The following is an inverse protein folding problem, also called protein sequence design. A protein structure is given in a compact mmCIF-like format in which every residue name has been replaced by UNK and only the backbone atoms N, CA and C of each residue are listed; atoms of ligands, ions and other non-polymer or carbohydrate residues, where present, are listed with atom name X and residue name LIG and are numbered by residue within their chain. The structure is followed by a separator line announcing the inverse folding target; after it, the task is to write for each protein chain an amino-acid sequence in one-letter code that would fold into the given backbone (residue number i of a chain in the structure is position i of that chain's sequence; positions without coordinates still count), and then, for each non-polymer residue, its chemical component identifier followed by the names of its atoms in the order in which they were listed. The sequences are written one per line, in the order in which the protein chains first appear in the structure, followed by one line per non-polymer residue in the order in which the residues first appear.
data_IF_992634624454
#
_entry.id   IF_992634624454
#
_cell.length_a   1.000
_cell.length_b   1.000
_cell.length_c   1.000
_cell.angle_alpha   90.00
_cell.angle_beta   90.00
_cell.angle_gamma   90.00
#
_symmetry.space_group_name_H-M   'P 1'
#
loop_
_entity.id
_entity.type
_entity.pdbx_description
1 polymer ?
#
# COMPACT_ATOMS: atom_id res chain seq x y z
N UNK A 1 -34.71 3.03 14.09
CA UNK A 1 -33.78 1.96 13.33
C UNK A 1 -33.02 1.56 14.15
N UNK A 2 -32.27 0.71 14.35
CA UNK A 2 -31.89 -0.03 15.43
C UNK A 2 -30.13 0.04 14.31
N UNK A 3 -29.50 0.74 14.51
CA UNK A 3 -28.15 0.35 14.50
C UNK A 3 -26.96 -0.81 14.88
N UNK A 4 -26.60 -1.52 14.01
CA UNK A 4 -25.58 -2.81 14.88
C UNK A 4 -24.99 -2.17 15.33
N UNK A 5 -24.72 -3.49 16.71
CA UNK A 5 -23.65 -3.39 17.30
C UNK A 5 -22.10 -3.50 16.96
N UNK A 6 -20.77 -2.85 17.86
CA UNK A 6 -19.65 -3.00 17.36
C UNK A 6 -19.38 -4.94 16.68
N UNK A 7 -19.69 -5.42 18.09
CA UNK A 7 -19.69 -7.25 17.79
C UNK A 7 -20.50 -7.68 16.86
N UNK A 8 -21.30 -6.86 16.01
CA UNK A 8 -22.23 -7.39 15.48
C UNK A 8 -21.44 -7.17 14.01
N UNK A 9 -20.58 -6.66 13.93
CA UNK A 9 -19.59 -6.24 12.63
C UNK A 9 -18.18 -6.15 12.55
N UNK A 10 -17.70 -6.49 13.67
CA UNK A 10 -16.44 -6.94 14.16
C UNK A 10 -16.51 -7.50 14.52
N UNK A 11 -16.42 -9.17 14.12
CA UNK A 11 -16.57 -10.53 14.69
C UNK A 11 -15.62 -10.91 14.76
N UNK A 12 -15.89 -12.55 15.69
CA UNK A 12 -13.97 -13.17 16.03
C UNK A 12 -13.27 -13.16 14.74
N UNK A 13 -12.02 -13.25 15.21
CA UNK A 13 -10.91 -13.03 14.06
C UNK A 13 -11.40 -14.10 13.24
N UNK A 14 -11.80 -15.22 13.57
CA UNK A 14 -11.78 -16.69 12.90
C UNK A 14 -13.60 -16.41 11.34
N UNK A 15 -14.22 -15.54 12.21
CA UNK A 15 -15.17 -15.07 11.44
C UNK A 15 -14.63 -14.41 10.32
N UNK A 16 -14.09 -13.44 10.83
CA UNK A 16 -13.38 -12.11 10.14
C UNK A 16 -13.14 -12.68 8.76
N UNK A 17 -11.87 -13.83 9.24
CA UNK A 17 -11.15 -14.89 7.70
C UNK A 17 -11.80 -15.92 6.81
N UNK A 18 -12.88 -16.33 7.62
CA UNK A 18 -14.09 -16.68 6.57
C UNK A 18 -14.98 -16.16 5.82
N UNK A 19 -14.94 -14.81 6.31
CA UNK A 19 -15.30 -13.62 5.23
C UNK A 19 -14.17 -13.46 4.40
N UNK A 20 -13.57 -12.82 4.67
CA UNK A 20 -11.50 -12.46 3.92
C UNK A 20 -11.60 -13.47 3.07
N UNK A 21 -11.65 -14.70 2.63
CA UNK A 21 -11.81 -16.29 2.22
C UNK A 21 -12.73 -15.93 1.40
N UNK A 22 -14.24 -16.13 1.75
CA UNK A 22 -15.88 -16.23 0.87
C UNK A 22 -15.50 -14.76 -0.21
N UNK A 23 -14.63 -13.63 0.14
CA UNK A 23 -14.45 -12.77 -0.86
C UNK A 23 -13.33 -13.01 -1.61
N UNK A 24 -12.50 -13.80 -1.45
CA UNK A 24 -11.03 -13.81 -2.71
C UNK A 24 -10.15 -13.24 -1.81
N UNK A 25 -9.98 -13.16 -0.65
CA UNK A 25 -8.21 -12.60 0.59
C UNK A 25 -8.54 -13.93 1.33
N UNK A 26 -7.86 -14.89 0.78
CA UNK A 26 -6.97 -16.32 1.10
C UNK A 26 -5.91 -15.87 2.15
N UNK A 27 -5.06 -14.97 2.30
CA UNK A 27 -3.83 -14.61 3.50
C UNK A 27 -4.11 -13.58 3.28
N UNK A 28 -5.32 -12.71 4.39
CA UNK A 28 -5.06 -11.69 5.10
C UNK A 28 -4.14 -11.58 6.66
N UNK A 29 -3.30 -10.22 6.07
CA UNK A 29 -2.28 -10.24 7.15
C UNK A 29 -3.01 -10.24 8.15
N UNK A 30 -2.39 -10.75 9.77
CA UNK A 30 -3.78 -11.15 11.03
C UNK A 30 -3.92 -9.72 11.48
N UNK A 31 -3.07 -8.62 11.28
CA UNK A 31 -2.86 -7.10 12.26
C UNK A 31 -3.83 -6.68 11.56
N UNK A 32 -4.57 -6.29 10.05
CA UNK A 32 -5.31 -5.52 9.01
C UNK A 32 -6.89 -5.41 10.37
N UNK A 33 -7.47 -6.63 10.58
CA UNK A 33 -8.58 -6.96 11.43
C UNK A 33 -8.15 -6.00 12.81
N UNK A 34 -7.22 -5.63 13.17
CA UNK A 34 -6.47 -5.15 14.26
C UNK A 34 -7.17 -3.43 13.87
N UNK A 35 -6.00 -3.08 13.19
CA UNK A 35 -5.91 -2.03 12.65
C UNK A 35 -7.34 -1.22 12.09
N UNK A 36 -8.44 -2.18 11.63
CA UNK A 36 -9.30 -1.89 11.26
C UNK A 36 -10.12 -1.29 12.48
N UNK A 37 -10.55 -2.42 13.86
CA UNK A 37 -10.83 -2.04 14.90
C UNK A 37 -10.49 -1.27 15.54
N UNK A 38 -8.98 -0.92 15.58
CA UNK A 38 -9.03 0.11 16.24
C UNK A 38 -9.06 1.26 15.90
N UNK A 39 -9.13 1.56 14.65
CA UNK A 39 -9.42 2.92 13.48
C UNK A 39 -10.69 3.37 13.98
N UNK A 40 -11.76 2.13 13.76
CA UNK A 40 -13.67 2.31 13.36
C UNK A 40 -13.93 2.02 14.47
N UNK A 41 -13.64 0.91 15.43
CA UNK A 41 -14.65 0.22 16.61
C UNK A 41 -15.58 1.41 17.55
N UNK A 42 -14.66 1.99 17.57
CA UNK A 42 -15.78 3.12 18.55
C UNK A 42 -16.69 3.74 17.26
N UNK A 43 -17.05 3.97 15.81
CA UNK A 43 -17.98 4.39 14.62
C UNK A 43 -18.67 3.52 14.97
N UNK A 44 -19.97 4.13 14.54
CA UNK A 44 -21.19 3.55 13.69
C UNK A 44 -20.99 3.59 12.22
N UNK A 45 -21.60 1.86 11.79
CA UNK A 45 -21.29 2.02 10.37
C UNK A 45 -22.47 2.60 9.67
N UNK A 46 -22.95 3.11 8.51
CA UNK A 46 -23.66 3.66 7.42
C UNK A 46 -24.25 3.06 6.74
N UNK A 47 -24.55 1.64 6.94
CA UNK A 47 -25.50 0.33 6.90
C UNK A 47 -26.44 -0.18 7.91
N UNK A 48 -27.97 -0.29 7.40
CA UNK A 48 -28.66 -1.23 8.45
C UNK A 48 -28.39 -2.20 8.78
N UNK A 49 -27.86 -3.32 7.99
CA UNK A 49 -27.81 -5.12 8.63
C UNK A 49 -25.89 -4.89 8.52
N UNK A 50 -25.86 -5.65 9.75
CA UNK A 50 -24.09 -5.83 9.96
C UNK A 50 -23.49 -7.02 8.70
N UNK A 51 -24.28 -7.41 8.17
CA UNK A 51 -24.10 -8.20 7.00
C UNK A 51 -23.65 -7.98 5.64
N UNK A 52 -24.73 -6.23 5.45
CA UNK A 52 -24.39 -5.36 4.87
C UNK A 52 -23.09 -4.79 5.06
N UNK A 53 -22.93 -4.36 5.94
CA UNK A 53 -21.85 -3.40 6.33
C UNK A 53 -20.23 -4.52 5.94
N UNK A 54 -20.39 -6.01 6.40
CA UNK A 54 -19.60 -6.71 6.28
C UNK A 54 -19.23 -7.35 4.29
N UNK A 55 -20.38 -7.38 4.12
CA UNK A 55 -20.72 -7.82 2.70
C UNK A 55 -19.54 -5.98 2.04
N UNK A 56 -19.61 -5.14 2.01
CA UNK A 56 -19.35 -3.70 1.80
C UNK A 56 -17.54 -3.57 2.08
N UNK A 57 -17.82 -3.73 3.20
CA UNK A 57 -16.53 -3.97 4.13
C UNK A 57 -15.32 -4.67 3.00
N UNK A 58 -15.65 -5.85 2.59
CA UNK A 58 -15.09 -7.26 2.53
C UNK A 58 -15.00 -6.97 0.74
N UNK A 59 -15.87 -6.21 0.29
CA UNK A 59 -15.68 -5.66 -1.24
C UNK A 59 -14.71 -4.50 -1.50
N UNK A 60 -14.35 -3.60 -0.39
CA UNK A 60 -13.66 -3.00 -1.19
C UNK A 60 -11.91 -3.81 -0.44
N UNK A 61 -12.16 -4.06 0.37
CA UNK A 61 -10.80 -5.04 0.99
C UNK A 61 -10.17 -5.59 -0.13
N UNK A 62 -11.49 -6.69 -0.75
CA UNK A 62 -10.91 -7.49 -1.76
C UNK A 62 -10.04 -6.69 -3.03
N UNK A 63 -10.42 -5.42 -3.21
CA UNK A 63 -9.92 -4.38 -4.10
C UNK A 63 -8.55 -4.03 -3.82
N UNK A 64 -8.47 -2.98 -2.63
CA UNK A 64 -7.48 -2.90 -2.04
C UNK A 64 -6.17 -3.65 -0.98
N UNK A 65 -6.34 -4.15 -0.74
CA UNK A 65 -5.38 -5.77 0.04
C UNK A 65 -4.54 -5.69 -0.54
N UNK A 66 -4.69 -6.07 -2.15
CA UNK A 66 -3.61 -6.70 -2.74
C UNK A 66 -2.89 -5.04 -3.50
N UNK A 67 -3.19 -4.18 -3.61
CA UNK A 67 -2.44 -2.94 -3.41
C UNK A 67 -1.50 -2.61 -2.28
N UNK A 68 -2.34 -3.11 -1.21
CA UNK A 68 -1.71 -3.09 0.12
C UNK A 68 -0.48 -3.90 -0.04
N UNK A 69 -0.72 -5.22 -0.43
CA UNK A 69 0.52 -5.80 0.06
C UNK A 69 1.97 -5.32 -0.94
N UNK A 70 1.85 -5.55 -2.40
CA UNK A 70 2.36 -4.46 -3.31
C UNK A 70 2.91 -4.00 -2.57
N UNK A 71 2.52 -2.72 -2.31
CA UNK A 71 3.04 -1.61 -1.92
C UNK A 71 3.73 -1.47 -0.48
N UNK A 72 3.36 -2.70 0.37
CA UNK A 72 4.23 -3.29 1.12
C UNK A 72 5.52 -3.81 1.51
N UNK A 73 5.07 -4.41 0.52
CA UNK A 73 6.07 -5.62 -0.13
C UNK A 73 7.63 -4.46 -0.68
N UNK A 74 7.27 -3.57 -2.15
CA UNK A 74 8.28 -2.53 -2.26
C UNK A 74 8.70 -2.20 -1.22
N UNK A 75 8.11 -1.05 -0.59
CA UNK A 75 8.62 -0.49 0.61
C UNK A 75 9.68 -1.34 1.68
N UNK A 76 9.27 -2.65 1.84
CA UNK A 76 9.90 -3.66 2.73
C UNK A 76 11.31 -4.09 1.76
N UNK A 77 11.41 -4.05 0.53
CA UNK A 77 12.69 -4.42 -0.31
C UNK A 77 13.42 -3.07 -0.20
N UNK A 78 13.06 -2.23 -0.31
CA UNK A 78 13.58 -0.88 -0.26
C UNK A 78 14.27 -0.93 1.20
N UNK A 79 13.39 -1.14 2.41
CA UNK A 79 14.01 -1.12 3.57
C UNK A 79 15.42 -2.05 3.46
N UNK A 80 15.12 -3.24 2.71
CA UNK A 80 16.51 -4.33 3.19
C UNK A 80 17.55 -3.86 2.37
N UNK A 81 17.35 -3.09 0.86
CA UNK A 81 18.68 -2.31 0.11
C UNK A 81 19.63 -1.89 1.08
N UNK A 82 20.78 -2.30 0.99
CA UNK A 82 21.77 -2.05 1.76
C UNK A 82 22.05 -0.21 0.85
N UNK A 83 22.81 0.41 1.89
CA UNK A 83 22.91 2.17 1.91
C UNK A 83 23.14 1.77 0.24
N UNK A 84 24.66 0.86 0.27
CA UNK A 84 25.51 1.29 -1.31
C UNK A 84 24.92 0.88 -2.47
N UNK A 85 23.70 0.12 -2.37
CA UNK A 85 22.86 -0.28 -3.26
C UNK A 85 21.85 1.05 -3.78
N UNK A 86 21.90 1.70 -3.03
CA UNK A 86 20.77 2.96 -3.18
C UNK A 86 21.52 4.02 -3.41
N UNK A 87 22.95 3.76 -3.59
CA UNK A 87 23.93 4.94 -3.66
C UNK A 87 23.88 4.35 -5.43
N UNK A 88 23.64 3.46 -6.12
CA UNK A 88 23.71 2.93 -7.33
C UNK A 88 22.88 3.84 -8.17
N UNK A 89 23.32 4.92 -8.69
CA UNK A 89 22.50 5.59 -9.29
C UNK A 89 22.31 4.89 -10.78
N UNK A 90 21.81 5.59 -12.04
CA UNK A 90 21.10 5.07 -13.36
C UNK A 90 22.62 5.15 -14.15
N UNK A 91 22.83 4.15 -14.78
CA UNK A 91 24.25 3.76 -15.94
C UNK A 91 23.78 4.30 -17.61
N UNK A 92 24.18 5.31 -17.67
CA UNK A 92 24.61 5.79 -19.08
C UNK A 92 25.81 5.22 -19.63
N UNK A 93 24.96 4.33 -21.02
CA UNK A 93 25.87 3.56 -21.94
C UNK A 93 25.60 4.83 -23.29
N UNK A 94 26.83 5.35 -23.99
CA UNK A 94 27.08 6.13 -24.89
C UNK A 94 27.90 5.35 -25.60
N UNK A 95 27.34 4.88 -26.69
CA UNK A 95 27.96 4.19 -28.14
C UNK A 95 28.54 4.96 -29.33
N UNK A 96 29.76 5.04 -30.00
CA UNK A 96 29.97 5.40 -30.83
C UNK A 96 30.51 4.88 -31.86
N UNK A 97 30.18 4.95 -33.48
CA UNK A 97 30.67 4.00 -34.38
C UNK A 97 31.26 4.67 -35.99
N UNK A 98 32.40 5.33 -36.32
CA UNK A 98 32.00 5.89 -37.85
C UNK A 98 32.61 4.58 -38.52
N UNK A 99 30.96 4.99 -39.33
CA UNK A 99 31.16 3.60 -40.33
C UNK A 99 30.80 2.10 -39.76
N UNK A 100 29.39 1.86 -39.24
CA UNK A 100 29.18 0.63 -38.62
C UNK A 100 28.60 -0.02 -39.68
N UNK A 101 29.47 -1.40 -40.16
CA UNK A 101 28.81 -2.68 -40.64
C UNK A 101 27.67 -2.91 -40.72
N UNK A 102 26.74 -3.25 -39.84
CA UNK A 102 25.58 -3.49 -38.87
C UNK A 102 24.74 -1.99 -38.35
N UNK A 103 23.51 -2.30 -37.89
CA UNK A 103 23.08 -1.13 -37.40
C UNK A 103 23.30 -1.59 -36.04
N UNK A 104 23.37 -0.55 -34.87
CA UNK A 104 23.40 -0.62 -33.16
C UNK A 104 22.26 -1.28 -32.95
N UNK A 105 22.05 -2.10 -32.65
CA UNK A 105 21.56 -3.01 -31.27
C UNK A 105 20.93 -2.16 -29.83
N UNK A 106 19.86 -1.62 -29.88
CA UNK A 106 19.76 -0.86 -28.48
C UNK A 106 19.27 -1.45 -27.31
N UNK A 107 18.58 -2.71 -27.18
CA UNK A 107 17.76 -3.50 -26.54
C UNK A 107 18.91 -4.03 -25.62
N UNK A 108 20.19 -4.04 -25.52
CA UNK A 108 21.05 -4.43 -23.69
C UNK A 108 21.89 -2.99 -23.49
N UNK A 109 21.76 -2.92 -22.03
CA UNK A 109 22.59 -2.42 -20.85
C UNK A 109 24.16 -2.97 -21.43
N UNK A 110 24.36 -3.89 -22.26
CA UNK A 110 25.70 -4.93 -22.49
C UNK A 110 26.44 -3.38 -23.51
N UNK A 111 27.55 -3.35 -23.38
CA UNK A 111 28.75 -2.69 -24.16
C UNK A 111 28.45 -3.46 -25.59
N UNK A 112 28.33 -2.87 -26.53
CA UNK A 112 28.67 -3.41 -28.09
C UNK A 112 29.52 -4.00 -28.49
N UNK A 113 30.00 -4.91 -29.09
CA UNK A 113 31.34 -5.80 -29.60
C UNK A 113 32.26 -4.83 -30.18
N UNK A 114 31.07 -3.96 -31.62
CA UNK A 114 32.29 -3.10 -32.48
C UNK A 114 31.73 -1.89 -31.99
N UNK A 115 33.13 -1.43 -31.67
CA UNK A 115 32.64 0.70 -31.50
C UNK A 115 34.45 1.29 -31.28
N UNK A 116 34.00 2.05 -32.30
CA UNK A 116 35.41 3.15 -32.24
C UNK A 116 35.45 3.96 -30.92
N UNK A 117 34.32 4.14 -30.51
CA UNK A 117 34.43 4.73 -28.85
C UNK A 117 33.19 3.85 -27.98
N UNK A 118 33.33 4.14 -26.46
CA UNK A 118 32.40 3.71 -25.46
C UNK A 118 32.64 4.62 -24.51
N UNK A 119 31.66 5.28 -24.34
CA UNK A 119 31.36 6.31 -22.91
C UNK A 119 30.18 5.75 -21.78
N UNK A 120 31.14 4.82 -20.75
CA UNK A 120 29.82 4.57 -19.81
C UNK A 120 30.50 5.47 -18.88
N UNK A 121 29.20 6.17 -18.08
CA UNK A 121 28.49 6.79 -16.98
C UNK A 121 28.34 6.57 -16.41
N UNK A 122 28.65 6.11 -14.75
CA UNK A 122 27.51 5.91 -13.73
C UNK A 122 27.44 7.23 -12.75
N UNK A 123 26.36 6.79 -12.37
CA UNK A 123 26.13 8.06 -11.31
C UNK A 123 26.07 7.33 -9.84
N UNK A 124 26.76 8.15 -8.77
CA UNK A 124 26.26 7.55 -7.83
C UNK A 124 25.68 8.83 -6.90
N UNK A 125 24.81 8.94 -5.81
CA UNK A 125 24.53 9.15 -5.06
C UNK A 125 25.22 9.43 -3.60
N UNK A 126 24.81 11.10 -3.50
CA UNK A 126 25.70 11.13 -1.60
C UNK A 126 24.81 10.37 -0.53
N UNK A 127 25.85 9.94 0.42
CA UNK A 127 25.06 9.29 1.63
C UNK A 127 23.76 10.31 1.96
N UNK A 128 24.04 11.49 1.87
CA UNK A 128 22.56 12.02 2.50
C UNK A 128 20.88 12.06 1.62
N UNK A 129 21.69 11.94 -0.03
CA UNK A 129 20.52 11.88 -0.59
C UNK A 129 20.03 10.33 -1.06
N UNK A 130 20.86 8.98 -0.61
CA UNK A 130 20.43 7.78 -0.74
C UNK A 130 19.65 7.54 0.79
N UNK A 131 19.91 8.32 1.79
CA UNK A 131 18.96 8.03 3.17
C UNK A 131 17.82 9.10 2.86
N UNK A 132 17.31 10.01 2.38
CA UNK A 132 16.18 10.57 1.94
C UNK A 132 15.44 10.21 1.03
N UNK A 133 16.08 9.77 -0.16
CA UNK A 133 15.54 8.41 -0.92
C UNK A 133 14.61 6.88 -0.47
N UNK A 134 15.65 6.80 0.45
CA UNK A 134 15.11 5.40 1.47
C UNK A 134 13.99 6.03 2.02
N UNK A 135 14.22 6.86 2.92
CA UNK A 135 13.16 7.27 4.02
C UNK A 135 12.16 7.79 2.74
N UNK A 136 12.14 8.17 2.36
CA UNK A 136 11.12 8.66 1.59
C UNK A 136 9.97 7.38 1.19
N UNK A 137 10.71 6.24 0.29
CA UNK A 137 10.23 5.23 0.37
C UNK A 137 9.42 4.47 1.16
N UNK A 138 10.11 4.39 2.13
CA UNK A 138 9.89 3.50 3.62
C UNK A 138 8.65 4.23 4.09
N UNK A 139 8.45 6.06 4.32
CA UNK A 139 7.72 6.41 5.10
C UNK A 139 6.14 6.47 4.15
N UNK A 140 6.11 5.63 3.11
CA UNK A 140 4.86 5.24 2.40
C UNK A 140 3.63 4.81 3.23
N UNK A 141 2.40 5.69 3.66
CA UNK A 141 1.64 5.72 4.72
C UNK A 141 0.43 4.42 3.56
N UNK A 142 1.05 3.12 3.09
CA UNK A 142 0.28 1.90 2.55
C UNK A 142 -0.87 1.89 3.54
N UNK A 143 -0.72 1.14 4.81
CA UNK A 143 -1.51 1.08 6.02
C UNK A 143 -2.63 2.25 6.16
N UNK A 144 -2.22 3.39 5.58
CA UNK A 144 -3.19 4.64 6.35
C UNK A 144 -4.00 4.65 4.98
N UNK A 145 -3.62 4.35 4.02
CA UNK A 145 -4.09 4.77 2.44
C UNK A 145 -5.25 3.95 2.39
N UNK A 146 -4.76 2.33 2.71
CA UNK A 146 -5.86 1.41 3.15
C UNK A 146 -7.24 1.23 3.77
N UNK A 147 -6.50 1.66 5.46
CA UNK A 147 -7.66 2.13 6.73
C UNK A 147 -8.73 3.64 5.99
N UNK A 148 -8.28 4.10 5.22
CA UNK A 148 -8.78 5.33 4.53
C UNK A 148 -9.69 5.30 3.67
N UNK A 149 -9.37 4.02 2.75
CA UNK A 149 -11.02 3.28 2.06
C UNK A 149 -12.05 2.65 2.59
N UNK A 150 -12.13 2.41 3.94
CA UNK A 150 -12.84 1.89 4.07
C UNK A 150 -13.76 3.13 5.26
N UNK A 151 -13.39 4.56 5.40
CA UNK A 151 -13.54 5.38 6.22
C UNK A 151 -14.93 5.89 5.43
N UNK A 152 -15.27 5.23 4.25
CA UNK A 152 -16.63 5.79 3.95
C UNK A 152 -17.28 4.64 4.17
N UNK A 153 -17.75 4.02 5.01
CA UNK A 153 -18.57 2.79 5.70
C UNK A 153 -18.74 3.46 6.58
N UNK A 154 -18.04 4.19 7.68
CA UNK A 154 -18.20 4.36 8.81
C UNK A 154 -19.04 6.30 9.25
N UNK A 155 -19.58 6.40 9.76
CA UNK A 155 -20.12 7.63 10.33
C UNK A 155 -19.18 7.54 11.83
N UNK A 156 -18.63 8.71 12.27
CA UNK A 156 -17.60 9.77 13.87
C UNK A 156 -18.72 9.51 14.20
N UNK A 157 -18.99 9.26 15.32
CA UNK A 157 -19.22 9.31 16.41
C UNK A 157 -19.08 11.20 17.01
N UNK A 158 -19.20 11.97 16.81
CA UNK A 158 -19.21 13.54 17.71
C UNK A 158 -20.12 12.80 18.99
N UNK A 159 -19.44 12.90 20.13
CA UNK A 159 -19.83 12.40 21.32
C UNK A 159 -21.57 13.33 21.96
N UNK A 160 -22.01 12.56 22.52
CA UNK A 160 -23.71 12.31 22.82
C UNK A 160 -23.60 14.21 23.27
N UNK A 161 -24.86 14.13 21.90
CA UNK A 161 -25.29 15.30 22.70
C UNK A 161 -26.62 14.87 23.36
N UNK A 162 -26.11 15.15 25.07
CA UNK A 162 -27.47 15.13 26.15
C UNK A 162 -28.61 15.63 25.51
N UNK A 163 -30.24 14.87 25.09
CA UNK A 163 -31.25 14.90 24.96
C UNK A 163 -31.80 15.44 26.18
N UNK A 164 -31.73 16.74 26.89
CA UNK A 164 -32.30 17.36 28.21
C UNK A 164 -33.67 17.07 27.74
N UNK A 165 -34.36 15.79 28.23
CA UNK A 165 -35.97 15.88 28.01
C UNK A 165 -36.28 17.60 29.18
N UNK A 166 -36.73 18.22 28.78
CA UNK A 166 -37.61 18.87 29.61
C UNK A 166 -39.07 18.25 29.73
N UNK A 167 -39.25 18.35 31.05
CA UNK A 167 -40.56 17.89 31.32
C UNK A 167 -41.15 19.12 31.65
N UNK A 168 -42.64 19.40 30.80
CA UNK A 168 -43.70 19.67 30.88
C UNK A 168 -44.55 19.33 31.51
#
# INVERSE_FOLDING_TARGET
MTFPKVNDIFPTIEKWNEWASFYGIDEMDSDIYSHVLIRYGGDRFRYSSGEMAAAKMFQILSIEYPAYIQKKSAAQAVYDLELEEIKKGTLQIANSAANPNSDPETDSLDPLPFINGQQVMGTKLDELAALQRKYRAVYTKYLEELLKSLQGLFQGILAETEEVFLYD
#
